data_IF_558014575922
#
_entry.id   IF_558014575922
#
_cell.length_a   1.000
_cell.length_b   1.000
_cell.length_c   1.000
_cell.angle_alpha   90.00
_cell.angle_beta   90.00
_cell.angle_gamma   90.00
#
_symmetry.space_group_name_H-M   'P 1'
#
loop_
_entity.id
_entity.type
_entity.pdbx_description
1 polymer ?
#
# COMPACT_ATOMS: atom_id res chain seq x y z
N UNK A 1 19.86 12.57 52.04
CA UNK A 1 20.28 10.98 51.65
C UNK A 1 19.76 10.61 49.90
N UNK A 2 20.65 10.84 49.35
CA UNK A 2 20.44 10.26 47.74
C UNK A 2 20.65 8.80 47.59
N UNK A 3 19.48 8.05 47.43
CA UNK A 3 19.05 6.74 47.03
C UNK A 3 19.96 6.12 45.73
N UNK A 4 21.10 5.67 45.86
CA UNK A 4 21.86 5.25 44.79
C UNK A 4 21.20 4.29 44.56
N UNK A 5 20.37 4.08 43.09
CA UNK A 5 19.92 3.05 42.04
C UNK A 5 21.06 1.81 42.45
N UNK A 6 20.56 0.41 42.55
CA UNK A 6 21.06 -0.49 41.56
C UNK A 6 22.02 -0.29 40.92
N UNK A 7 23.40 -0.94 40.79
CA UNK A 7 23.15 -1.51 38.88
C UNK A 7 22.43 -1.99 38.43
N UNK A 8 21.35 -2.87 38.75
CA UNK A 8 21.10 -4.15 38.08
C UNK A 8 19.32 -2.91 37.41
N UNK A 9 19.11 -2.03 38.60
CA UNK A 9 18.13 -1.08 37.87
C UNK A 9 18.63 -0.29 36.98
N UNK A 10 19.74 0.31 37.20
CA UNK A 10 20.50 0.55 35.77
C UNK A 10 20.69 0.47 34.40
N UNK A 11 20.82 -1.14 34.58
CA UNK A 11 21.32 -2.28 33.13
C UNK A 11 19.49 -2.40 32.63
N UNK A 12 18.58 -2.29 33.76
CA UNK A 12 17.31 -2.82 33.12
C UNK A 12 16.48 -1.68 32.18
N UNK A 13 16.91 -0.38 32.69
CA UNK A 13 16.47 0.58 31.97
C UNK A 13 17.14 1.32 30.89
N UNK A 14 18.58 0.56 30.79
CA UNK A 14 19.04 0.67 29.48
C UNK A 14 18.45 0.00 28.06
N UNK A 15 18.31 -1.62 28.63
CA UNK A 15 17.75 -2.71 28.21
C UNK A 15 16.18 -2.33 27.16
N UNK A 16 15.25 -1.65 28.51
CA UNK A 16 14.11 -1.39 27.83
C UNK A 16 14.33 0.13 27.05
N UNK A 17 15.43 0.91 26.96
CA UNK A 17 15.44 1.91 26.14
C UNK A 17 16.03 1.59 24.70
N UNK A 18 16.80 0.78 25.04
CA UNK A 18 17.68 0.41 23.86
C UNK A 18 16.72 -0.58 22.69
N UNK A 19 15.67 -1.25 23.52
CA UNK A 19 14.37 -2.01 22.95
C UNK A 19 13.24 -0.97 22.70
N UNK A 20 13.04 0.18 22.46
CA UNK A 20 12.51 0.75 22.55
C UNK A 20 12.49 1.59 20.98
N UNK A 21 14.46 2.17 20.83
CA UNK A 21 14.64 2.40 20.29
C UNK A 21 15.83 1.47 19.27
N UNK A 22 15.00 0.60 19.25
CA UNK A 22 14.65 -0.36 18.01
C UNK A 22 13.50 -1.33 18.00
N UNK A 23 12.86 -0.62 18.34
CA UNK A 23 10.94 -0.40 18.12
C UNK A 23 10.62 0.67 17.47
N UNK A 24 11.82 1.53 17.28
CA UNK A 24 11.65 2.87 16.78
C UNK A 24 12.22 2.92 14.96
N UNK A 25 12.87 2.03 15.10
CA UNK A 25 13.47 1.52 13.44
C UNK A 25 12.27 0.90 12.90
N UNK A 26 12.40 1.79 11.64
CA UNK A 26 11.24 1.51 10.77
C UNK A 26 11.92 0.52 9.58
N UNK A 27 10.70 -0.32 9.48
CA UNK A 27 11.23 -1.70 8.72
C UNK A 27 11.64 -0.71 7.21
N UNK A 28 12.10 -1.99 6.37
CA UNK A 28 12.92 -1.71 5.00
C UNK A 28 11.58 -1.28 4.20
N UNK A 29 10.54 -1.84 3.97
CA UNK A 29 9.06 -1.84 3.69
C UNK A 29 8.85 -0.41 4.32
N UNK A 30 8.61 -0.02 5.48
CA UNK A 30 7.71 1.23 6.06
C UNK A 30 8.85 2.64 5.46
N UNK A 31 10.23 1.98 5.52
CA UNK A 31 11.47 3.36 4.77
C UNK A 31 11.58 3.77 3.19
N UNK A 32 11.21 2.55 2.58
CA UNK A 32 10.45 2.51 1.10
C UNK A 32 9.41 3.27 0.86
N UNK A 33 8.30 2.57 1.60
CA UNK A 33 6.61 4.00 1.91
C UNK A 33 7.35 5.08 1.88
N UNK A 34 7.90 5.19 3.24
CA UNK A 34 8.31 6.94 3.00
C UNK A 34 9.34 7.51 1.80
N UNK A 35 9.61 6.76 1.18
CA UNK A 35 10.56 7.23 -0.14
C UNK A 35 9.58 7.15 -1.49
N UNK A 36 8.19 6.52 -0.98
CA UNK A 36 7.47 6.82 -2.48
C UNK A 36 6.90 7.87 -1.73
N UNK A 37 6.37 8.08 -0.44
CA UNK A 37 5.50 9.11 -0.17
C UNK A 37 6.04 10.39 -0.21
N UNK A 38 7.58 10.55 -0.60
CA UNK A 38 8.10 11.86 -0.23
C UNK A 38 8.41 12.24 -1.99
N UNK A 39 8.67 11.71 -3.13
CA UNK A 39 9.55 11.53 -4.02
C UNK A 39 8.71 10.67 -4.86
N UNK A 40 7.82 9.82 -5.26
CA UNK A 40 6.69 8.96 -6.30
C UNK A 40 5.86 9.64 -6.68
N UNK A 41 5.43 9.32 -7.94
CA UNK A 41 4.10 9.13 -8.48
C UNK A 41 3.17 8.83 -7.39
N UNK A 42 2.39 9.70 -6.48
CA UNK A 42 1.67 9.34 -5.50
C UNK A 42 0.27 9.85 -6.20
N UNK A 43 -0.87 9.49 -5.27
CA UNK A 43 -1.96 9.88 -5.29
C UNK A 43 -3.07 8.98 -4.35
N UNK A 44 -3.96 9.50 -3.98
CA UNK A 44 -5.05 9.07 -3.26
C UNK A 44 -5.14 7.81 -2.43
N UNK A 45 -5.22 6.62 -3.32
CA UNK A 45 -5.30 5.68 -3.81
C UNK A 45 -3.90 4.67 -3.74
N UNK A 46 -2.95 4.76 -3.77
CA UNK A 46 -1.59 4.66 -3.35
C UNK A 46 -1.33 4.91 -1.78
N UNK A 47 -1.65 6.24 -1.10
CA UNK A 47 -1.29 6.87 -0.33
C UNK A 47 -2.41 6.31 0.75
N UNK A 48 -3.27 5.93 0.54
CA UNK A 48 -4.74 4.80 1.48
C UNK A 48 -3.89 3.75 1.31
N UNK A 49 -3.33 2.77 0.43
CA UNK A 49 -2.33 2.11 0.75
C UNK A 49 -0.85 1.86 1.54
N UNK A 50 -0.13 3.00 1.50
CA UNK A 50 1.36 3.10 2.17
C UNK A 50 0.47 3.63 3.57
N UNK A 51 -0.53 4.16 3.83
CA UNK A 51 -0.88 4.43 5.37
C UNK A 51 -1.69 3.10 6.11
N UNK A 52 -2.60 2.74 5.31
CA UNK A 52 -2.91 1.71 5.98
C UNK A 52 -2.01 0.18 6.44
N UNK A 53 -1.35 -0.15 5.00
CA UNK A 53 -0.15 -1.68 4.96
C UNK A 53 0.94 -1.16 5.17
N UNK A 54 1.38 -0.08 5.60
CA UNK A 54 3.06 0.52 6.17
C UNK A 54 2.72 0.87 7.61
N UNK A 55 1.80 1.33 7.71
CA UNK A 55 1.58 1.76 9.18
C UNK A 55 0.50 1.96 10.10
N UNK A 56 -0.84 1.00 9.70
CA UNK A 56 -1.49 0.70 10.31
C UNK A 56 -2.88 1.35 10.68
N UNK A 57 -2.22 3.12 9.75
CA UNK A 57 -3.56 3.97 9.96
C UNK A 57 -4.39 4.37 8.78
N UNK A 58 -5.85 3.97 9.30
CA UNK A 58 -6.54 4.15 8.71
C UNK A 58 -7.02 6.14 8.84
N UNK A 59 -7.40 6.46 7.73
CA UNK A 59 -7.54 7.88 7.70
C UNK A 59 -9.12 7.87 7.10
N UNK A 60 -9.80 9.24 7.79
CA UNK A 60 -11.30 9.42 7.95
C UNK A 60 -11.90 8.79 6.36
N UNK A 61 -11.41 8.83 5.17
CA UNK A 61 -11.58 8.81 3.90
C UNK A 61 -11.52 7.87 2.78
N UNK A 62 -10.18 7.08 3.40
CA UNK A 62 -9.52 6.06 2.57
C UNK A 62 -10.57 4.75 2.18
N UNK A 63 -11.44 4.96 2.49
CA UNK A 63 -12.61 3.94 2.38
C UNK A 63 -13.28 4.49 0.95
N UNK A 64 -13.04 5.32 0.15
CA UNK A 64 -13.65 6.38 -1.08
C UNK A 64 -12.21 6.41 -1.74
N UNK A 65 -10.76 6.22 -1.44
CA UNK A 65 -10.03 6.16 -1.62
C UNK A 65 -9.19 4.97 -2.59
N UNK A 66 -9.89 4.35 -3.23
CA UNK A 66 -9.51 3.18 -4.11
C UNK A 66 -9.11 3.55 -5.69
N UNK A 67 -8.17 2.82 -6.52
CA UNK A 67 -8.24 3.07 -7.70
C UNK A 67 -9.57 3.41 -8.32
N UNK A 68 -9.72 4.45 -9.00
CA UNK A 68 -11.07 4.10 -9.98
C UNK A 68 -10.86 4.39 -11.09
N UNK A 69 -9.49 4.23 -11.79
CA UNK A 69 -9.19 4.24 -13.07
C UNK A 69 -7.55 3.72 -12.86
N UNK A 70 -7.02 3.41 -14.50
CA UNK A 70 -5.89 2.56 -14.50
C UNK A 70 -4.68 3.94 -13.89
N UNK A 71 -4.70 4.84 -14.46
CA UNK A 71 -3.82 5.89 -13.36
C UNK A 71 -3.81 5.77 -12.05
N UNK A 72 -4.70 5.60 -11.42
CA UNK A 72 -4.73 5.75 -10.13
C UNK A 72 -3.94 4.03 -9.90
N UNK A 73 -4.37 3.10 -10.50
CA UNK A 73 -4.25 1.61 -10.10
C UNK A 73 -2.44 1.65 -10.26
N UNK A 74 -2.11 2.03 -11.84
CA UNK A 74 -0.50 2.44 -11.65
C UNK A 74 0.29 3.07 -10.54
N UNK A 75 -0.41 4.06 -9.94
CA UNK A 75 0.32 4.35 -8.57
C UNK A 75 0.04 3.29 -7.27
N UNK A 76 -0.73 2.79 -7.69
CA UNK A 76 -0.45 1.74 -6.34
C UNK A 76 0.32 0.67 -6.82
N UNK A 77 0.66 0.51 -8.19
CA UNK A 77 1.66 -0.64 -8.54
C UNK A 77 3.12 0.13 -8.57
N UNK A 78 2.69 1.45 -8.63
CA UNK A 78 4.51 2.14 -8.23
C UNK A 78 4.91 1.44 -6.75
N UNK A 79 3.67 2.26 -5.47
CA UNK A 79 4.15 1.87 -4.21
C UNK A 79 4.40 0.49 -3.87
N UNK A 80 3.95 -0.67 -4.35
CA UNK A 80 4.41 -1.89 -4.64
C UNK A 80 5.50 -2.49 -5.32
N UNK A 81 6.06 -1.39 -6.19
CA UNK A 81 7.00 -2.00 -6.83
C UNK A 81 8.11 -1.06 -6.03
N UNK A 82 8.00 -0.29 -5.10
CA UNK A 82 9.19 0.84 -4.80
C UNK A 82 8.97 -0.28 -2.96
N UNK A 83 7.76 -0.24 -2.80
CA UNK A 83 7.72 -1.46 -1.18
C UNK A 83 7.27 -2.46 -1.69
N UNK A 84 7.69 -3.78 -2.11
CA UNK A 84 7.14 -5.01 -2.18
C UNK A 84 6.92 -6.31 -1.17
N UNK A 85 7.50 -5.49 -0.38
CA UNK A 85 6.97 -6.25 1.54
C UNK A 85 5.04 -5.86 1.42
N UNK A 86 5.03 -4.96 0.65
CA UNK A 86 3.32 -4.86 0.86
C UNK A 86 2.23 -5.91 0.15
N UNK A 87 2.90 -6.29 -0.94
CA UNK A 87 2.13 -7.73 -1.71
C UNK A 87 1.57 -8.39 -0.98
N UNK A 88 2.26 -8.79 0.24
CA UNK A 88 1.64 -10.01 1.36
C UNK A 88 0.31 -9.33 2.08
N UNK A 89 0.65 -8.15 2.48
CA UNK A 89 -0.94 -7.44 3.11
C UNK A 89 -1.80 -6.66 2.19
N UNK A 90 -1.69 -6.89 0.89
CA UNK A 90 -2.77 -6.34 0.23
C UNK A 90 -3.78 -7.13 0.21
N UNK A 91 -4.01 -8.37 0.41
CA UNK A 91 -5.56 -8.86 1.11
C UNK A 91 -6.50 -7.74 2.02
N UNK A 92 -5.70 -7.06 2.45
CA UNK A 92 -6.37 -6.27 4.20
C UNK A 92 -6.73 -5.62 3.83
N UNK A 93 -6.15 -4.90 2.35
CA UNK A 93 -7.05 -3.57 2.12
C UNK A 93 -9.10 -3.78 1.90
N UNK A 94 -8.89 -4.93 1.56
CA UNK A 94 -10.51 -4.91 1.40
C UNK A 94 -11.46 -5.01 3.32
N UNK A 95 -10.85 -4.33 4.22
CA UNK A 95 -11.83 -3.73 5.12
C UNK A 95 -11.22 -2.60 4.77
N UNK A 96 -11.15 -1.91 4.06
CA UNK A 96 -11.70 -0.20 4.04
C UNK A 96 -12.55 0.29 3.32
N UNK A 97 -13.55 -1.00 2.63
CA UNK A 97 -14.61 -0.92 1.73
C UNK A 97 -14.86 -2.08 0.73
N UNK A 98 -15.97 -1.83 0.26
CA UNK A 98 -16.61 -2.77 -0.64
C UNK A 98 -15.72 -3.14 -1.99
N UNK A 99 -15.79 -1.45 -2.30
CA UNK A 99 -14.81 -1.50 -3.63
C UNK A 99 -13.09 -1.79 -3.69
N UNK A 100 -12.58 -1.49 -2.10
CA UNK A 100 -11.05 -2.42 -2.41
C UNK A 100 -10.94 -4.09 -1.95
N UNK A 101 -12.38 -4.27 -1.37
CA UNK A 101 -12.76 -5.80 -1.39
C UNK A 101 -12.88 -6.29 -2.83
N UNK A 102 -13.13 -5.80 -3.90
CA UNK A 102 -13.78 -6.26 -5.16
C UNK A 102 -12.31 -6.27 -5.59
N UNK A 103 -11.36 -5.15 -5.57
CA UNK A 103 -10.33 -4.70 -6.21
C UNK A 103 -9.16 -5.61 -6.02
N UNK A 104 -8.58 -5.76 -4.70
CA UNK A 104 -8.20 -6.95 -4.04
C UNK A 104 -8.70 -8.36 -4.77
N UNK A 105 -9.48 -8.64 -4.53
CA UNK A 105 -9.91 -10.00 -5.14
C UNK A 105 -9.66 -10.15 -6.87
N UNK A 106 -9.74 -9.47 -7.20
CA UNK A 106 -8.94 -9.58 -8.96
C UNK A 106 -8.03 -8.72 -9.39
N UNK A 107 -7.00 -8.53 -8.69
CA UNK A 107 -5.78 -7.99 -8.56
C UNK A 107 -5.07 -8.04 -9.00
N UNK A 108 -4.81 -9.68 -9.59
CA UNK A 108 -3.76 -10.12 -10.87
C UNK A 108 -3.90 -9.85 -11.11
N UNK A 109 -6.12 -10.34 -11.89
CA UNK A 109 -6.39 -10.00 -13.42
C UNK A 109 -6.31 -8.79 -13.57
N UNK A 110 -6.08 -7.47 -12.82
CA UNK A 110 -6.55 -6.36 -13.12
C UNK A 110 -4.56 -5.82 -13.91
N UNK A 111 -3.37 -6.42 -12.76
CA UNK A 111 -2.43 -5.99 -12.98
C UNK A 111 -2.25 -7.12 -14.41
N UNK A 112 -2.17 -7.74 -14.34
CA UNK A 112 -1.98 -8.63 -15.75
C UNK A 112 -2.34 -8.25 -17.30
N UNK A 113 -3.79 -7.69 -17.05
CA UNK A 113 -4.39 -6.59 -17.92
C UNK A 113 -3.85 -5.38 -18.05
N UNK A 114 -3.82 -4.36 -17.43
CA UNK A 114 -2.45 -3.27 -17.16
C UNK A 114 -1.41 -3.76 -17.75
N UNK A 115 -0.56 -4.40 -17.54
CA UNK A 115 0.91 -4.83 -18.13
C UNK A 115 0.67 -5.33 -19.65
N UNK A 116 -0.14 -6.41 -20.23
CA UNK A 116 -0.31 -6.65 -21.32
C UNK A 116 -0.40 -5.62 -21.92
N UNK A 117 -1.67 -4.44 -21.66
CA UNK A 117 -2.23 -3.43 -22.54
C UNK A 117 -1.20 -2.47 -22.78
N UNK A 118 -0.66 -1.52 -21.63
CA UNK A 118 0.28 -0.54 -21.37
C UNK A 118 1.64 -0.83 -20.66
N UNK A 119 2.03 -1.81 -20.60
CA UNK A 119 3.13 -2.04 -19.80
C UNK A 119 3.55 -1.80 -18.88
N UNK A 120 4.59 -2.01 -18.00
CA UNK A 120 5.05 -1.45 -16.09
C UNK A 120 5.09 0.26 -16.74
N UNK A 121 4.77 1.20 -15.71
CA UNK A 121 4.64 2.70 -15.83
C UNK A 121 4.26 3.27 -17.33
N UNK A 122 2.97 2.37 -17.55
CA UNK A 122 2.82 3.12 -19.55
C UNK A 122 3.70 2.82 -20.85
N UNK A 123 5.08 1.99 -20.25
CA UNK A 123 6.56 1.82 -21.14
C UNK A 123 6.00 1.21 -22.47
N UNK A 124 5.32 0.59 -22.89
CA UNK A 124 4.66 -0.04 -24.33
C UNK A 124 3.54 1.44 -24.71
N UNK A 125 2.82 1.99 -24.93
CA UNK A 125 1.64 2.67 -25.44
C UNK A 125 1.22 3.67 -24.69
N UNK A 126 2.02 5.33 -24.44
CA UNK A 126 1.86 6.05 -23.44
C UNK A 126 0.42 6.82 -23.87
N UNK A 127 0.15 6.49 -25.60
CA UNK A 127 -0.71 7.65 -25.88
C UNK A 127 -2.01 6.53 -25.88
N UNK A 128 -2.16 5.67 -24.95
CA UNK A 128 -3.68 4.68 -24.94
C UNK A 128 -3.96 5.02 -23.38
N UNK A 129 -5.35 5.34 -23.79
CA UNK A 129 -6.20 5.17 -22.01
C UNK A 129 -6.09 4.09 -21.40
N UNK A 130 -5.21 2.89 -21.54
CA UNK A 130 -6.12 1.65 -20.88
C UNK A 130 -6.71 1.37 -21.42
N UNK A 131 -7.84 1.37 -22.40
CA UNK A 131 -9.43 1.07 -22.35
C UNK A 131 -10.44 -0.25 -21.86
N UNK A 132 -8.79 -1.27 -22.12
CA UNK A 132 -9.28 -2.91 -21.77
C UNK A 132 -9.23 -3.01 -19.82
N UNK A 133 -7.99 -2.40 -19.64
CA UNK A 133 -7.97 -2.52 -18.53
C UNK A 133 -9.35 -1.42 -17.54
N UNK A 134 -9.51 -0.29 -17.93
CA UNK A 134 -10.63 0.38 -17.48
C UNK A 134 -12.16 -0.27 -17.32
N UNK A 135 -12.10 -0.84 -18.58
CA UNK A 135 -13.31 -1.59 -18.50
C UNK A 135 -13.37 -2.72 -17.42
N UNK A 136 -12.39 -3.74 -17.40
CA UNK A 136 -12.31 -4.44 -16.22
C UNK A 136 -12.47 -4.01 -14.86
N UNK A 137 -11.93 -3.05 -14.94
CA UNK A 137 -11.85 -2.13 -13.36
C UNK A 137 -13.24 -1.69 -12.94
N UNK A 138 -13.99 -1.23 -14.18
CA UNK A 138 -15.21 -0.66 -14.07
C UNK A 138 -16.15 -1.85 -13.54
N UNK A 139 -16.12 -3.10 -14.68
CA UNK A 139 -17.07 -4.76 -14.04
C UNK A 139 -16.62 -4.61 -12.34
N UNK A 140 -15.32 -4.77 -12.46
CA UNK A 140 -15.21 -5.35 -10.98
C UNK A 140 -15.66 -4.37 -9.68
N UNK A 141 -15.37 -2.89 -9.77
CA UNK A 141 -16.27 -1.98 -9.00
C UNK A 141 -17.40 -1.82 -9.40
N UNK A 142 -18.51 -2.74 -10.15
CA UNK A 142 -19.86 -2.69 -10.38
C UNK A 142 -19.86 -3.78 -9.45
N UNK A 143 -19.20 -4.87 -8.94
CA UNK A 143 -19.95 -6.16 -9.14
C UNK A 143 -20.18 -7.10 -9.88
N UNK A 144 -20.41 -6.78 -11.08
CA UNK A 144 -20.46 -7.81 -12.11
C UNK A 144 -19.97 -9.14 -12.45
N UNK A 145 -19.87 -10.34 -11.41
CA UNK A 145 -19.43 -11.55 -11.91
C UNK A 145 -19.62 -12.09 -12.93
N UNK A 146 -18.59 -12.42 -14.22
CA UNK A 146 -19.07 -13.53 -15.07
C UNK A 146 -19.14 -14.62 -14.80
N UNK A 147 -20.75 -14.80 -15.12
CA UNK A 147 -21.56 -15.89 -14.54
C UNK A 147 -20.34 -17.06 -15.27
N UNK A 148 -19.85 -17.83 -14.61
CA UNK A 148 -18.99 -18.78 -14.50
C UNK A 148 -20.18 -20.31 -15.28
#
# INVERSE_FOLDING_TARGET
MRTSLSPLYEQAGQHINQQRELNMAMTKTQSAIVEWLANGHTGLSSEAMAFYLGFGIKRKKDGRFHPHDPSDFNRCLGLLRTAPGLRKKLPEMAKLSKQWKRLVAAWDQIEAEFLREVGPDWSKNPSVAAIATNNLMKEVLAGKSKKR
#
